data_IF_855158663703
#
_entry.id   IF_855158663703
#
_cell.length_a   1.000
_cell.length_b   1.000
_cell.length_c   1.000
_cell.angle_alpha   90.00
_cell.angle_beta   90.00
_cell.angle_gamma   90.00
#
_symmetry.space_group_name_H-M   'P 1'
#
loop_
_entity.id
_entity.type
_entity.pdbx_description
1 polymer ?
#
# COMPACT_ATOMS: atom_id res chain seq x y z
N UNK A 1 -11.06 5.69 29.62
CA UNK A 1 -10.40 5.25 28.34
C UNK A 1 -11.22 4.87 27.21
N UNK A 2 -10.72 5.53 26.22
CA UNK A 2 -11.19 5.62 24.87
C UNK A 2 -11.66 4.13 24.44
N UNK A 3 -12.66 4.53 23.53
CA UNK A 3 -13.20 3.42 23.03
C UNK A 3 -12.23 3.00 21.62
N UNK A 4 -11.79 3.89 21.45
CA UNK A 4 -10.50 3.46 20.06
C UNK A 4 -9.33 2.71 20.30
N UNK A 5 -8.64 3.35 21.90
CA UNK A 5 -7.72 2.75 22.57
C UNK A 5 -8.07 1.38 23.30
N UNK A 6 -9.26 1.06 23.70
CA UNK A 6 -9.55 -0.56 23.81
C UNK A 6 -10.14 -1.27 22.40
N UNK A 7 -10.22 -0.68 21.37
CA UNK A 7 -10.13 -1.54 19.99
C UNK A 7 -8.95 -1.68 19.84
N UNK A 8 -7.60 -0.80 20.19
CA UNK A 8 -6.59 -0.78 19.52
C UNK A 8 -5.54 -2.29 20.57
N UNK A 9 -5.78 -2.40 21.69
CA UNK A 9 -5.28 -3.17 22.60
C UNK A 9 -6.11 -4.70 22.04
N UNK A 10 -7.60 -4.94 21.61
CA UNK A 10 -7.76 -6.17 21.20
C UNK A 10 -6.90 -7.17 20.12
N UNK A 11 -6.58 -6.02 19.04
CA UNK A 11 -5.69 -6.65 17.57
C UNK A 11 -4.40 -6.55 18.01
N UNK A 12 -3.94 -6.42 19.33
CA UNK A 12 -2.85 -7.64 19.40
C UNK A 12 -1.93 -8.73 19.10
N UNK A 13 -1.07 -8.90 18.36
CA UNK A 13 -1.09 -10.44 18.07
C UNK A 13 -1.18 -11.44 18.90
N UNK A 14 -1.93 -12.43 19.29
CA UNK A 14 -2.16 -13.22 19.88
C UNK A 14 -0.93 -14.27 20.95
N UNK A 15 -0.27 -14.24 19.57
CA UNK A 15 1.59 -14.78 19.89
C UNK A 15 2.06 -13.94 20.95
N UNK A 16 2.34 -12.19 20.88
CA UNK A 16 2.43 -12.07 21.52
C UNK A 16 2.11 -11.17 22.96
N UNK A 17 1.16 -11.86 23.05
CA UNK A 17 0.19 -11.49 24.30
C UNK A 17 1.14 -12.88 25.18
N UNK A 18 0.89 -14.26 24.31
CA UNK A 18 1.42 -15.70 24.86
C UNK A 18 2.59 -15.73 25.39
N UNK A 19 3.79 -14.95 24.29
CA UNK A 19 4.81 -14.48 24.97
C UNK A 19 5.05 -13.85 26.00
N UNK A 20 4.23 -12.80 26.26
CA UNK A 20 4.22 -11.55 27.32
C UNK A 20 4.19 -12.87 28.52
N UNK A 21 2.95 -13.27 28.19
CA UNK A 21 2.44 -13.47 30.09
C UNK A 21 3.46 -15.47 30.18
N UNK A 22 4.48 -15.56 29.33
CA UNK A 22 5.62 -16.52 29.27
C UNK A 22 4.80 -18.15 29.40
N UNK A 23 3.89 -18.13 28.45
CA UNK A 23 3.78 -19.30 27.34
C UNK A 23 4.72 -20.15 26.77
N UNK A 24 4.71 -21.23 26.61
CA UNK A 24 5.35 -21.75 25.94
C UNK A 24 5.17 -22.42 24.72
N UNK A 25 5.77 -22.04 23.66
CA UNK A 25 5.65 -22.79 22.17
C UNK A 25 5.64 -24.40 22.09
N UNK A 26 4.81 -25.24 21.36
CA UNK A 26 4.86 -26.56 21.79
C UNK A 26 5.79 -26.59 20.75
N UNK A 27 6.55 -27.86 20.60
CA UNK A 27 7.96 -27.91 19.81
C UNK A 27 7.11 -28.37 18.12
N UNK A 28 6.41 -29.13 18.53
CA UNK A 28 5.90 -29.80 17.37
C UNK A 28 5.31 -28.87 15.68
N UNK A 29 4.71 -27.71 16.99
CA UNK A 29 4.42 -26.67 15.75
C UNK A 29 4.30 -25.38 17.08
N UNK A 30 5.43 -24.77 16.73
CA UNK A 30 5.62 -23.69 17.34
C UNK A 30 5.02 -22.14 16.85
N UNK A 31 4.48 -22.65 16.18
CA UNK A 31 3.10 -20.95 15.63
C UNK A 31 2.42 -21.18 15.81
N UNK A 32 1.31 -22.32 16.13
CA UNK A 32 0.25 -22.19 16.63
C UNK A 32 -0.21 -22.69 17.58
N UNK A 33 0.50 -23.59 18.13
CA UNK A 33 0.07 -24.10 19.67
C UNK A 33 1.12 -23.94 20.66
N UNK A 34 0.82 -23.17 21.41
CA UNK A 34 0.60 -22.89 22.93
C UNK A 34 0.71 -23.67 24.10
N UNK A 35 1.20 -23.65 25.18
CA UNK A 35 1.33 -24.47 26.42
C UNK A 35 1.17 -23.28 27.37
N UNK A 36 0.15 -23.10 28.29
CA UNK A 36 -0.52 -22.00 29.38
C UNK A 36 -0.63 -22.72 30.64
N UNK A 37 -0.07 -22.59 31.63
CA UNK A 37 -1.09 -22.70 32.93
C UNK A 37 -2.61 -23.32 32.90
N UNK A 38 -3.06 -22.47 32.28
CA UNK A 38 -4.82 -22.88 31.81
C UNK A 38 -5.06 -23.86 30.77
N UNK A 39 -4.06 -24.57 30.03
CA UNK A 39 -4.19 -25.84 29.25
C UNK A 39 -3.48 -25.20 27.70
N UNK A 40 -3.21 -26.12 26.84
CA UNK A 40 -2.83 -25.90 25.29
C UNK A 40 -3.85 -24.97 24.63
N UNK A 41 -3.23 -24.08 24.01
CA UNK A 41 -4.16 -23.08 23.63
C UNK A 41 -3.30 -23.13 21.56
N UNK A 42 -4.27 -23.02 20.95
CA UNK A 42 -3.95 -23.05 19.50
C UNK A 42 -4.45 -21.38 19.08
N UNK A 43 -3.61 -21.03 18.29
CA UNK A 43 -3.94 -19.59 17.77
C UNK A 43 -3.75 -19.99 16.55
N UNK A 44 -4.98 -18.93 15.73
CA UNK A 44 -5.39 -19.16 14.16
C UNK A 44 -5.75 -17.46 13.99
N UNK A 45 -5.03 -16.54 13.62
CA UNK A 45 -5.41 -15.31 13.43
C UNK A 45 -5.45 -14.51 14.66
N UNK A 46 -6.98 -14.15 14.60
CA UNK A 46 -7.15 -13.35 15.76
C UNK A 46 -8.20 -14.03 16.55
N UNK A 47 -8.14 -15.22 16.51
CA UNK A 47 -8.91 -16.12 17.46
C UNK A 47 -8.08 -17.17 18.21
N UNK A 48 -8.60 -17.67 19.16
CA UNK A 48 -7.88 -18.79 19.82
C UNK A 48 -8.49 -20.21 20.60
N UNK A 49 -8.06 -21.51 21.08
CA UNK A 49 -9.18 -22.24 20.94
C UNK A 49 -8.25 -22.69 22.31
N UNK A 50 -8.92 -22.77 23.25
CA UNK A 50 -8.49 -24.14 24.62
C UNK A 50 -8.61 -25.41 24.24
N UNK A 51 -7.88 -26.37 24.06
CA UNK A 51 -8.19 -27.31 24.05
C UNK A 51 -8.57 -28.21 25.26
N UNK A 52 -8.38 -28.01 26.45
CA UNK A 52 -8.29 -28.44 27.48
C UNK A 52 -9.45 -28.34 28.54
N UNK A 53 -9.54 -26.62 27.80
CA UNK A 53 -11.57 -26.09 28.40
C UNK A 53 -12.40 -26.22 27.50
N UNK A 54 -12.35 -26.96 26.52
CA UNK A 54 -13.22 -27.20 24.81
C UNK A 54 -13.77 -25.56 25.01
N UNK A 55 -12.58 -24.35 25.36
CA UNK A 55 -12.89 -22.85 25.18
C UNK A 55 -12.73 -22.45 23.86
N UNK A 56 -13.18 -21.02 23.38
CA UNK A 56 -12.13 -20.39 22.52
C UNK A 56 -12.63 -19.12 22.75
N UNK A 57 -11.97 -17.99 22.38
CA UNK A 57 -12.44 -16.49 22.08
C UNK A 57 -11.73 -16.13 21.28
N UNK A 58 -11.60 -14.31 21.33
CA UNK A 58 -11.46 -13.61 19.85
C UNK A 58 -10.94 -12.43 20.69
N UNK A 59 -9.08 -12.32 20.13
CA UNK A 59 -8.13 -10.79 20.67
C UNK A 59 -8.05 -10.86 21.98
N UNK A 60 -7.00 -10.23 22.02
CA UNK A 60 -5.71 -10.34 23.12
C UNK A 60 -6.64 -9.82 24.51
N UNK A 61 -7.23 -8.97 24.63
CA UNK A 61 -8.05 -8.93 25.64
C UNK A 61 -8.95 -10.48 26.53
N UNK A 62 -9.80 -11.09 25.38
CA UNK A 62 -10.39 -12.24 25.83
C UNK A 62 -9.37 -12.96 25.80
N UNK A 63 -8.10 -13.76 25.08
CA UNK A 63 -6.96 -14.31 25.23
C UNK A 63 -6.39 -14.19 26.93
N UNK A 64 -5.94 -12.87 27.23
CA UNK A 64 -5.61 -12.72 28.98
C UNK A 64 -6.54 -12.74 30.14
N UNK A 65 -7.77 -12.71 29.87
CA UNK A 65 -9.14 -13.17 30.75
C UNK A 65 -9.33 -14.59 30.36
N UNK A 66 -9.15 -15.29 29.72
CA UNK A 66 -8.83 -16.70 29.22
C UNK A 66 -8.33 -17.29 30.14
N UNK A 67 -6.90 -16.78 30.18
CA UNK A 67 -5.79 -17.47 30.75
C UNK A 67 -4.84 -17.11 31.81
N UNK A 68 -5.08 -15.53 32.07
CA UNK A 68 -4.41 -15.04 33.16
C UNK A 68 -5.21 -14.81 34.87
N UNK A 69 -6.73 -15.12 34.80
CA UNK A 69 -7.08 -14.93 35.73
C UNK A 69 -7.31 -13.67 36.36
N UNK A 70 -7.48 -13.05 34.57
CA UNK A 70 -7.87 -11.17 34.66
C UNK A 70 -9.25 -10.54 34.65
N UNK A 71 -9.49 -9.74 35.26
CA UNK A 71 -11.09 -9.24 34.79
C UNK A 71 -10.56 -8.39 33.34
N UNK A 72 -11.22 -7.75 32.87
CA UNK A 72 -11.28 -6.77 31.54
C UNK A 72 -10.69 -5.74 32.31
N UNK A 73 -10.72 -4.78 33.46
CA UNK A 73 -9.75 -4.02 33.51
C UNK A 73 -8.25 -4.06 33.85
N UNK A 74 -7.73 -5.27 34.42
CA UNK A 74 -6.58 -5.67 34.74
C UNK A 74 -5.99 -6.09 33.19
N UNK A 75 -6.72 -6.82 32.53
CA UNK A 75 -6.57 -7.02 30.94
C UNK A 75 -5.83 -5.48 30.31
N UNK A 76 -7.00 -5.04 29.94
CA UNK A 76 -6.73 -3.92 29.59
C UNK A 76 -5.18 -3.15 30.25
N UNK A 77 -5.36 -3.38 31.32
CA UNK A 77 -3.88 -1.79 32.13
C UNK A 77 -2.89 -2.81 31.98
N UNK A 78 -2.45 -4.37 31.70
CA UNK A 78 -1.62 -5.03 31.18
C UNK A 78 -1.35 -4.70 29.86
N UNK A 79 -2.48 -4.98 28.97
CA UNK A 79 -2.05 -4.81 27.59
C UNK A 79 -1.48 -3.72 27.31
N UNK A 80 -2.26 -2.52 28.07
CA UNK A 80 -1.82 -1.28 27.92
C UNK A 80 -0.54 -0.91 28.21
N UNK A 81 0.10 -1.04 29.31
CA UNK A 81 1.54 -1.33 30.09
C UNK A 81 2.68 -1.94 29.40
N UNK A 82 2.19 -3.32 28.41
CA UNK A 82 3.07 -3.62 27.82
C UNK A 82 3.12 -3.46 26.31
N UNK A 83 2.36 -2.81 25.96
CA UNK A 83 2.10 -3.27 24.07
C UNK A 83 1.60 -1.74 23.73
N UNK A 84 1.71 -0.52 25.07
CA UNK A 84 0.80 0.62 24.55
C UNK A 84 1.44 1.23 23.27
N UNK A 85 2.95 1.38 22.64
CA UNK A 85 3.51 1.55 21.51
C UNK A 85 3.07 0.89 20.22
N UNK A 86 3.17 -0.45 20.02
CA UNK A 86 2.88 -1.51 20.01
C UNK A 86 1.65 -1.32 18.68
N UNK A 87 0.38 -1.47 20.18
CA UNK A 87 -1.05 -1.61 19.66
C UNK A 87 -1.12 -0.91 18.84
N UNK A 88 -0.77 0.58 18.91
CA UNK A 88 -1.19 1.57 18.09
C UNK A 88 -0.85 1.86 16.45
N UNK A 89 0.42 1.05 16.04
CA UNK A 89 1.40 0.94 14.74
C UNK A 89 0.30 -0.65 14.33
N UNK A 90 0.13 -1.53 15.35
CA UNK A 90 -0.90 -2.67 15.00
C UNK A 90 -2.36 -2.13 14.52
N UNK A 91 -2.82 -1.43 15.18
CA UNK A 91 -4.26 -1.01 15.03
C UNK A 91 -4.35 -0.66 13.42
N UNK A 92 -3.04 0.03 12.89
CA UNK A 92 -3.21 0.80 11.81
C UNK A 92 -2.80 -0.53 11.01
N UNK A 93 -1.49 -0.95 10.86
CA UNK A 93 -1.64 -2.19 10.17
C UNK A 93 -2.82 -3.05 9.88
N UNK A 94 -3.42 -3.53 10.92
CA UNK A 94 -4.71 -5.02 10.66
C UNK A 94 -6.38 -3.95 10.06
N UNK A 95 -6.08 -2.03 9.93
CA UNK A 95 -7.03 -1.83 9.84
C UNK A 95 -6.46 -1.74 7.93
N UNK A 96 -5.83 -1.75 8.11
CA UNK A 96 -4.67 -1.57 6.42
C UNK A 96 -5.15 -2.88 5.77
N UNK A 97 -4.78 -4.06 6.59
CA UNK A 97 -4.54 -5.35 5.94
C UNK A 97 -6.20 -6.28 5.68
N UNK A 98 -7.14 -5.42 6.66
CA UNK A 98 -8.51 -5.73 7.11
C UNK A 98 -9.35 -4.94 5.81
N UNK A 99 -9.16 -3.81 5.84
CA UNK A 99 -9.61 -2.99 4.21
C UNK A 99 -9.08 -3.68 2.77
N UNK A 100 -7.67 -4.30 3.09
CA UNK A 100 -7.29 -4.89 1.47
C UNK A 100 -8.17 -6.36 1.88
N UNK A 101 -8.42 -7.25 2.63
CA UNK A 101 -8.74 -8.55 2.91
C UNK A 101 -10.31 -8.03 2.13
N UNK A 102 -10.92 -7.14 2.66
CA UNK A 102 -12.59 -6.63 1.84
C UNK A 102 -12.15 -6.24 1.00
N UNK A 103 -11.50 -5.85 0.32
CA UNK A 103 -11.54 -5.27 -1.30
C UNK A 103 -11.15 -6.91 -1.93
N UNK A 104 -10.37 -7.52 -1.72
CA UNK A 104 -9.58 -8.44 -2.37
C UNK A 104 -10.74 -9.47 -2.44
N UNK A 105 -11.82 -9.84 -1.58
CA UNK A 105 -13.22 -10.81 -1.69
C UNK A 105 -13.99 -10.15 -2.42
N UNK A 106 -14.57 -8.87 -2.62
CA UNK A 106 -15.92 -8.13 -2.79
C UNK A 106 -15.42 -7.71 -4.34
N UNK A 107 -13.99 -7.59 -4.78
CA UNK A 107 -13.98 -6.96 -6.00
C UNK A 107 -12.69 -8.13 -7.01
N UNK A 108 -13.61 -8.09 -8.72
CA UNK A 108 -12.56 -9.08 -9.79
C UNK A 108 -11.52 -8.67 -9.47
N UNK A 109 -10.17 -9.28 -9.20
CA UNK A 109 -8.95 -8.35 -9.13
C UNK A 109 -8.90 -7.20 -10.54
N UNK A 110 -8.94 -5.80 -10.28
CA UNK A 110 -8.94 -5.07 -11.36
C UNK A 110 -7.89 -5.32 -12.40
N UNK A 111 -8.00 -5.83 -13.74
CA UNK A 111 -6.93 -5.51 -14.65
C UNK A 111 -7.30 -4.10 -14.73
N UNK A 112 -5.90 -3.72 -14.89
CA UNK A 112 -5.51 -2.12 -15.04
C UNK A 112 -5.83 -2.23 -16.53
N UNK A 113 -7.36 -1.45 -16.48
CA UNK A 113 -7.71 -1.31 -17.97
C UNK A 113 -7.12 -0.25 -18.49
N UNK A 114 -6.66 -0.42 -20.01
CA UNK A 114 -5.65 -0.15 -20.75
C UNK A 114 -6.55 1.44 -20.84
N UNK A 115 -5.90 2.70 -20.63
CA UNK A 115 -6.68 4.05 -20.95
C UNK A 115 -7.04 4.34 -22.16
N UNK A 116 -8.60 4.65 -22.68
CA UNK A 116 -9.44 5.04 -23.46
C UNK A 116 -8.51 6.36 -23.96
N UNK A 117 -8.55 6.36 -25.34
CA UNK A 117 -7.84 7.58 -26.35
C UNK A 117 -8.66 8.79 -25.93
N UNK A 118 -8.25 9.76 -25.51
CA UNK A 118 -8.71 11.45 -25.18
C UNK A 118 -8.37 12.82 -26.43
N UNK A 119 -9.14 12.45 -27.58
CA UNK A 119 -8.53 13.46 -28.76
C UNK A 119 -8.03 14.70 -28.67
N UNK A 120 -8.78 15.42 -27.55
CA UNK A 120 -9.24 16.74 -26.91
C UNK A 120 -7.87 16.99 -26.00
N UNK A 121 -6.93 15.95 -25.60
CA UNK A 121 -5.57 16.14 -25.25
C UNK A 121 -4.30 15.66 -25.89
N UNK A 122 -4.33 15.52 -27.18
CA UNK A 122 -3.63 14.66 -27.71
C UNK A 122 -2.44 15.62 -28.47
N UNK A 123 -2.87 16.93 -28.31
CA UNK A 123 -2.22 18.10 -28.53
C UNK A 123 -0.95 18.34 -27.58
N UNK A 124 -1.24 18.12 -26.35
CA UNK A 124 -0.35 17.96 -24.98
C UNK A 124 0.19 17.20 -25.20
N UNK A 125 0.38 16.20 -25.57
CA UNK A 125 0.44 14.71 -25.59
C UNK A 125 1.75 15.05 -27.21
N UNK A 126 1.35 15.80 -27.86
CA UNK A 126 2.79 15.86 -29.09
C UNK A 126 3.40 16.80 -28.92
N UNK A 127 3.01 17.68 -28.03
CA UNK A 127 4.08 18.60 -27.30
C UNK A 127 5.30 18.70 -26.49
N UNK A 128 4.84 17.47 -25.61
CA UNK A 128 5.61 17.38 -24.74
C UNK A 128 6.82 15.91 -25.10
N UNK A 129 6.09 15.16 -26.57
CA UNK A 129 7.12 14.48 -26.78
C UNK A 129 7.86 15.07 -28.13
N UNK A 130 7.75 16.10 -28.78
CA UNK A 130 7.99 16.41 -29.88
C UNK A 130 9.34 17.52 -29.07
N UNK A 131 8.65 18.65 -28.35
CA UNK A 131 9.48 19.46 -27.94
C UNK A 131 9.86 19.38 -26.32
N UNK A 132 9.45 18.98 -25.92
CA UNK A 132 10.80 18.76 -24.68
C UNK A 132 11.26 17.30 -24.48
N UNK A 133 11.19 16.12 -25.48
CA UNK A 133 11.60 14.87 -25.17
C UNK A 133 12.15 14.53 -26.79
N UNK A 134 12.41 15.24 -27.57
CA UNK A 134 13.14 16.00 -28.91
C UNK A 134 12.74 14.08 -29.83
N UNK A 135 11.63 13.80 -29.22
CA UNK A 135 11.16 12.76 -30.45
C UNK A 135 10.36 13.13 -32.08
N UNK A 136 11.49 13.25 -32.84
CA UNK A 136 10.70 13.40 -34.11
C UNK A 136 9.10 13.30 -34.33
N UNK A 137 8.94 14.89 -34.69
CA UNK A 137 7.47 14.92 -35.54
C UNK A 137 6.76 13.23 -36.01
N UNK A 138 7.56 13.27 -37.36
CA UNK A 138 7.00 11.90 -38.14
C UNK A 138 6.81 10.43 -37.09
N UNK A 139 7.58 10.31 -36.11
CA UNK A 139 7.76 9.26 -35.59
C UNK A 139 6.45 9.46 -34.66
N UNK A 140 6.30 10.31 -33.71
CA UNK A 140 5.35 10.51 -32.77
C UNK A 140 3.53 10.20 -33.79
N UNK A 141 3.40 11.11 -34.97
CA UNK A 141 2.47 10.88 -35.67
C UNK A 141 2.32 9.49 -36.15
N UNK A 142 3.18 8.77 -36.60
CA UNK A 142 3.06 7.35 -36.49
C UNK A 142 2.78 6.72 -35.95
N UNK A 143 3.17 6.90 -34.31
CA UNK A 143 2.46 5.94 -33.38
C UNK A 143 1.36 6.19 -33.04
N UNK A 144 1.13 7.29 -33.42
CA UNK A 144 -0.53 7.52 -33.35
C UNK A 144 -1.13 7.46 -34.13
N UNK A 145 -1.32 7.27 -35.33
CA UNK A 145 -1.43 6.55 -36.70
C UNK A 145 -2.16 5.19 -35.91
N UNK A 146 -1.35 4.42 -36.15
CA UNK A 146 -1.40 3.26 -35.92
C UNK A 146 -1.33 2.61 -34.28
N UNK A 147 -2.24 3.63 -33.49
CA UNK A 147 -2.65 3.61 -32.42
C UNK A 147 -1.89 2.77 -31.43
N UNK A 148 -0.69 3.17 -31.78
CA UNK A 148 0.58 2.74 -30.35
C UNK A 148 0.73 3.55 -29.18
N UNK A 149 0.22 5.18 -29.44
CA UNK A 149 0.42 6.12 -28.97
C UNK A 149 -0.90 6.88 -28.98
N UNK A 150 -1.24 7.12 -27.36
CA UNK A 150 -2.45 8.22 -27.13
C UNK A 150 -2.82 8.79 -26.14
N UNK A 151 -3.05 10.28 -25.63
CA UNK A 151 -3.41 10.89 -24.68
C UNK A 151 -4.21 9.90 -23.70
N UNK A 152 -4.11 9.71 -22.57
CA UNK A 152 -5.46 9.46 -21.58
C UNK A 152 -6.66 10.51 -21.03
N UNK A 153 -7.29 10.56 -20.07
CA UNK A 153 -7.94 11.43 -19.87
C UNK A 153 -7.50 11.92 -18.47
N UNK A 154 -6.28 11.98 -18.32
CA UNK A 154 -5.52 12.59 -17.57
C UNK A 154 -4.27 13.99 -18.36
N UNK A 155 -4.25 13.51 -19.63
CA UNK A 155 -3.44 13.88 -20.86
C UNK A 155 -1.85 13.26 -20.18
N UNK A 156 -1.79 12.25 -19.81
CA UNK A 156 -0.49 11.15 -20.13
C UNK A 156 -0.42 10.57 -21.41
N UNK A 157 0.61 10.86 -21.78
CA UNK A 157 1.03 9.97 -22.91
C UNK A 157 1.08 8.28 -22.73
N UNK A 158 0.57 7.65 -23.37
CA UNK A 158 -0.05 5.97 -22.98
C UNK A 158 0.70 5.25 -24.25
N UNK A 159 1.58 4.86 -24.06
CA UNK A 159 1.77 3.38 -25.07
C UNK A 159 1.35 2.41 -24.65
N UNK A 160 0.78 1.65 -26.24
CA UNK A 160 0.28 0.28 -26.28
C UNK A 160 1.41 -0.91 -25.88
N UNK A 161 0.99 -1.58 -25.20
CA UNK A 161 1.93 -2.52 -25.00
C UNK A 161 1.26 -3.73 -26.25
N UNK A 162 2.08 -4.25 -26.82
CA UNK A 162 1.79 -5.36 -27.94
C UNK A 162 2.20 -6.80 -27.66
N UNK A 163 1.31 -7.54 -27.62
CA UNK A 163 1.77 -9.37 -28.15
C UNK A 163 2.48 -9.50 -29.64
N UNK A 164 3.03 -10.37 -29.66
CA UNK A 164 3.31 -11.24 -30.84
C UNK A 164 2.16 -10.58 -32.53
N UNK A 165 0.66 -11.28 -31.76
CA UNK A 165 -0.10 -11.09 -32.43
C UNK A 165 -0.52 -9.79 -32.84
N UNK A 166 0.27 -8.48 -32.44
CA UNK A 166 -0.28 -7.57 -32.89
C UNK A 166 -1.37 -6.46 -31.65
N UNK A 167 -2.06 -7.33 -31.19
CA UNK A 167 -2.83 -6.70 -29.96
C UNK A 167 -2.06 -6.56 -28.88
N UNK A 168 -3.18 -5.31 -28.14
CA UNK A 168 -3.14 -4.64 -26.72
C UNK A 168 -3.45 -5.41 -26.02
N UNK A 169 -1.96 -5.68 -25.10
CA UNK A 169 -2.16 -6.28 -23.80
C UNK A 169 -1.95 -5.52 -22.68
N UNK A 170 -1.76 -4.41 -22.83
CA UNK A 170 -1.35 -3.55 -21.72
C UNK A 170 -0.64 -2.13 -22.30
N UNK A 171 -0.38 -1.38 -20.92
CA UNK A 171 -0.18 0.33 -21.67
C UNK A 171 0.98 0.64 -20.88
N UNK A 172 2.32 1.26 -20.94
CA UNK A 172 2.75 2.21 -20.13
C UNK A 172 2.40 3.77 -20.53
N UNK A 173 1.85 4.19 -19.22
CA UNK A 173 1.90 5.55 -19.28
C UNK A 173 2.91 7.05 -18.61
N UNK A 174 3.59 7.38 -19.40
CA UNK A 174 4.27 8.74 -18.97
C UNK A 174 3.44 9.65 -18.93
N UNK A 175 3.92 10.92 -17.53
CA UNK A 175 3.20 11.70 -17.03
C UNK A 175 4.21 13.00 -17.92
N UNK A 176 3.44 13.92 -17.78
CA UNK A 176 3.99 15.10 -18.05
C UNK A 176 3.61 16.17 -16.91
N UNK A 177 4.70 16.05 -16.15
CA UNK A 177 4.92 16.88 -14.92
C UNK A 177 5.29 18.52 -15.51
N UNK A 178 4.79 19.46 -15.55
CA UNK A 178 4.87 20.89 -15.54
C UNK A 178 6.16 21.07 -14.22
N UNK A 179 7.84 20.89 -14.50
CA UNK A 179 8.36 21.69 -13.42
C UNK A 179 8.51 22.83 -13.25
N UNK A 180 7.41 23.14 -12.28
CA UNK A 180 7.46 24.52 -11.67
C UNK A 180 9.06 25.01 -11.63
N UNK A 181 9.55 25.73 -12.92
CA UNK A 181 10.65 26.69 -12.96
C UNK A 181 10.41 27.59 -11.51
N UNK A 182 10.89 27.21 -10.66
CA UNK A 182 11.60 27.66 -8.93
C UNK A 182 11.82 29.12 -9.41
N UNK A 183 11.18 30.32 -9.13
CA UNK A 183 11.62 32.02 -9.94
C UNK A 183 13.53 32.36 -9.25
N UNK A 184 14.13 31.41 -8.66
CA UNK A 184 15.67 31.68 -8.28
C UNK A 184 16.67 31.71 -9.93
N UNK A 185 16.34 31.51 -10.50
CA UNK A 185 17.29 31.31 -12.02
C UNK A 185 17.33 32.16 -12.69
N UNK A 186 16.41 33.50 -12.53
CA UNK A 186 16.68 35.19 -12.98
C UNK A 186 17.75 36.09 -12.29
N UNK A 187 19.10 35.23 -12.27
CA UNK A 187 19.72 36.48 -11.98
C UNK A 187 21.76 35.80 -10.99
N UNK A 188 21.99 35.67 -12.45
CA UNK A 188 23.64 35.15 -12.37
C UNK A 188 23.67 35.44 -13.99
N UNK A 189 24.27 36.08 -14.87
CA UNK A 189 25.36 36.67 -15.07
C UNK A 189 26.14 35.13 -15.90
N UNK A 190 26.21 35.20 -17.45
CA UNK A 190 27.47 36.04 -17.88
C UNK A 190 26.82 36.98 -19.09
N UNK A 191 27.21 38.55 -18.80
CA UNK A 191 27.84 39.19 -19.92
C UNK A 191 29.45 38.68 -20.67
N UNK A 192 29.25 38.48 -22.07
CA UNK A 192 30.38 38.57 -22.83
C UNK A 192 30.21 39.23 -24.28
N UNK A 193 30.82 40.41 -24.19
CA UNK A 193 30.60 41.39 -25.20
C UNK A 193 31.34 40.89 -26.54
N UNK A 194 31.39 41.57 -27.96
CA UNK A 194 32.08 42.14 -29.52
C UNK A 194 31.45 40.96 -29.81
N UNK A 195 31.19 41.25 -31.28
CA UNK A 195 31.20 42.88 -31.75
C UNK A 195 31.26 42.87 -33.64
N UNK A 196 29.91 43.89 -33.95
CA UNK A 196 30.11 43.24 -35.35
C UNK A 196 31.11 43.91 -36.08
N UNK A 197 30.80 42.86 -37.19
CA UNK A 197 31.58 43.22 -38.67
C UNK A 197 30.62 42.87 -39.52
N UNK A 198 30.03 43.97 -40.53
CA UNK A 198 29.60 43.73 -42.11
C UNK A 198 30.78 44.66 -42.68
N UNK A 199 31.37 44.25 -43.85
CA UNK A 199 30.86 45.64 -45.08
C UNK A 199 29.55 45.39 -45.93
#
# INVERSE_FOLDING_TARGET
MDKEKIASLRNIPLEKVLEGIGATADPKDPKNNWRTPAGRITVSGDKFFNHDMDKGGGGAIDLLMHVGDYNFKEAVSWLGGSFGREAAVNQYQYESVKHAENILDTTPKPRSKIPEPVLSKLSRVKDYLINQRAIPEPVVNNAIEKNRLWADKFGNAVFGLRNLDGKIVGAELRRYIRKAISRSERGKGDVHHRQRIKP
#
